data_IF_761910589276
#
_entry.id   IF_761910589276
#
_cell.length_a   1.000
_cell.length_b   1.000
_cell.length_c   1.000
_cell.angle_alpha   90.00
_cell.angle_beta   90.00
_cell.angle_gamma   90.00
#
_symmetry.space_group_name_H-M   'P 1'
#
loop_
_entity.id
_entity.type
_entity.pdbx_description
1 polymer ?
#
# COMPACT_ATOMS: atom_id res chain seq x y z
N UNK A 1 -11.76 -32.45 18.59
CA UNK A 1 -12.85 -32.12 18.80
C UNK A 1 -12.32 -30.54 18.61
N UNK A 2 -13.54 -29.96 17.49
CA UNK A 2 -13.38 -28.81 17.47
C UNK A 2 -13.77 -27.58 18.40
N UNK A 3 -12.88 -26.72 18.56
CA UNK A 3 -13.85 -25.12 18.91
C UNK A 3 -13.34 -23.68 18.82
N UNK A 4 -13.92 -23.88 17.13
CA UNK A 4 -13.78 -22.16 16.85
C UNK A 4 -14.54 -21.21 17.86
N UNK A 5 -13.35 -20.44 18.31
CA UNK A 5 -14.09 -18.90 19.30
C UNK A 5 -13.56 -18.16 18.70
N UNK A 6 -14.92 -17.83 17.78
CA UNK A 6 -15.24 -16.52 17.63
C UNK A 6 -14.39 -15.57 17.99
N UNK A 7 -14.58 -14.49 16.93
CA UNK A 7 -14.84 -13.15 17.24
C UNK A 7 -13.79 -12.79 18.56
N UNK A 8 -13.11 -12.80 18.71
CA UNK A 8 -12.46 -11.54 19.19
C UNK A 8 -12.09 -10.09 18.31
N UNK A 9 -13.59 -9.47 19.03
CA UNK A 9 -13.68 -8.31 18.79
C UNK A 9 -12.84 -6.91 17.83
N UNK A 10 -12.57 -6.89 16.74
CA UNK A 10 -11.81 -6.53 16.18
C UNK A 10 -12.37 -4.77 17.14
N UNK A 11 -11.31 -4.59 17.82
CA UNK A 11 -10.78 -3.42 18.48
C UNK A 11 -11.04 -2.45 16.65
N UNK A 12 -12.00 -1.82 16.53
CA UNK A 12 -11.40 -0.33 15.85
C UNK A 12 -10.78 0.49 17.09
N UNK A 13 -9.12 -0.01 16.72
CA UNK A 13 -8.15 0.68 17.34
C UNK A 13 -8.57 1.79 16.70
N UNK A 14 -8.76 2.99 16.69
CA UNK A 14 -8.65 4.09 15.95
C UNK A 14 -6.85 4.70 15.78
N UNK A 15 -6.60 4.23 14.93
CA UNK A 15 -4.79 3.88 14.79
C UNK A 15 -4.39 5.21 14.45
N UNK A 16 -3.44 6.29 15.12
CA UNK A 16 -3.62 7.12 15.24
C UNK A 16 -2.42 8.08 13.53
N UNK A 17 -2.03 6.63 13.58
CA UNK A 17 -0.85 6.58 12.48
C UNK A 17 -1.42 6.45 11.03
N UNK A 18 -2.63 5.66 10.91
CA UNK A 18 -3.79 5.54 9.83
C UNK A 18 -4.41 7.11 9.58
N UNK A 19 -4.91 7.65 10.87
CA UNK A 19 -5.40 9.14 10.56
C UNK A 19 -3.97 10.22 10.43
N UNK A 20 -3.11 10.11 10.75
CA UNK A 20 -2.37 11.08 10.18
C UNK A 20 -1.67 10.39 8.71
N UNK A 21 -1.74 9.92 8.13
CA UNK A 21 -1.33 9.34 6.88
C UNK A 21 -2.37 9.55 5.84
N UNK A 22 -3.33 9.80 6.41
CA UNK A 22 -4.72 10.23 5.42
C UNK A 22 -4.30 12.03 5.26
N UNK A 23 -4.26 12.49 6.68
CA UNK A 23 -3.72 13.84 6.86
C UNK A 23 -2.43 14.06 6.21
N UNK A 24 -1.71 13.49 6.20
CA UNK A 24 -0.14 13.71 5.50
C UNK A 24 -0.98 13.79 3.90
N UNK A 25 -1.34 13.07 3.55
CA UNK A 25 -1.61 12.91 1.45
C UNK A 25 -2.59 13.64 1.55
N UNK A 26 -3.82 13.97 2.24
CA UNK A 26 -4.65 15.04 2.07
C UNK A 26 -3.59 16.35 1.96
N UNK A 27 -2.78 16.73 2.41
CA UNK A 27 -2.33 17.64 2.76
C UNK A 27 -0.72 17.84 1.96
N UNK A 28 -1.41 16.89 1.10
CA UNK A 28 0.20 16.92 -0.38
C UNK A 28 1.57 16.41 0.50
N UNK A 29 1.95 16.49 1.59
CA UNK A 29 3.00 16.25 2.30
C UNK A 29 3.45 14.47 1.81
N UNK A 30 3.59 14.49 0.80
CA UNK A 30 4.16 13.15 -0.04
C UNK A 30 5.14 11.89 0.88
N UNK A 31 6.21 13.05 1.20
CA UNK A 31 7.40 12.22 1.80
C UNK A 31 7.09 11.65 3.43
N UNK A 32 6.18 12.73 3.63
CA UNK A 32 6.31 12.60 5.31
C UNK A 32 5.00 11.64 5.63
N UNK A 33 3.78 11.68 4.48
CA UNK A 33 3.23 10.69 4.20
C UNK A 33 3.87 9.25 3.83
N UNK A 34 4.75 8.73 2.75
CA UNK A 34 5.46 7.67 2.67
C UNK A 34 5.91 7.16 3.95
N UNK A 35 6.87 8.08 4.62
CA UNK A 35 7.44 7.29 5.65
C UNK A 35 6.61 7.15 7.03
N UNK A 36 5.27 7.63 7.08
CA UNK A 36 4.05 6.40 8.26
C UNK A 36 3.44 5.73 7.67
N UNK A 37 3.30 5.73 5.96
CA UNK A 37 2.78 4.56 5.70
C UNK A 37 3.31 3.04 5.78
N UNK A 38 5.10 3.32 5.85
CA UNK A 38 5.95 2.39 5.76
C UNK A 38 6.14 1.76 7.13
N UNK A 39 5.79 2.53 7.86
CA UNK A 39 5.61 2.17 9.21
C UNK A 39 4.06 1.04 9.65
N UNK A 40 3.47 1.66 8.98
CA UNK A 40 2.46 0.96 8.94
C UNK A 40 2.03 -0.18 7.96
N UNK A 41 2.65 -0.07 7.01
CA UNK A 41 2.82 -1.21 6.20
C UNK A 41 3.69 -2.50 6.81
N UNK A 42 4.35 -2.18 7.31
CA UNK A 42 5.19 -3.03 8.40
C UNK A 42 4.99 -3.59 9.20
N UNK A 43 4.13 -2.61 9.90
CA UNK A 43 3.62 -3.43 11.25
C UNK A 43 1.75 -4.00 11.24
N UNK A 44 1.56 -3.61 9.90
CA UNK A 44 0.06 -4.58 9.87
C UNK A 44 0.31 -5.53 8.74
N UNK A 45 1.27 -5.40 7.62
CA UNK A 45 1.46 -6.52 6.29
C UNK A 45 0.10 -6.54 6.15
N UNK A 46 -0.67 -5.59 5.65
CA UNK A 46 -2.24 -5.21 4.98
C UNK A 46 -1.24 -5.07 3.71
N UNK A 47 -2.23 -5.25 2.46
CA UNK A 47 -1.97 -5.03 1.13
C UNK A 47 -2.27 -3.67 0.68
N UNK A 48 -3.46 -3.31 1.28
CA UNK A 48 -3.82 -1.69 0.79
C UNK A 48 -2.70 -0.80 1.41
N UNK A 49 -1.90 -0.91 3.03
CA UNK A 49 -0.89 -0.20 3.48
C UNK A 49 0.17 0.07 1.99
N UNK A 50 0.63 -0.86 1.16
CA UNK A 50 1.57 -1.25 0.67
C UNK A 50 1.69 -0.35 -0.71
N UNK A 51 0.36 -0.77 -1.12
CA UNK A 51 -0.46 -0.22 -1.95
C UNK A 51 -0.36 1.62 -2.11
N UNK A 52 -0.82 1.94 -0.79
CA UNK A 52 -0.72 3.32 -0.40
C UNK A 52 0.29 3.96 -0.30
N UNK A 53 1.77 3.29 0.49
CA UNK A 53 3.00 3.54 0.36
C UNK A 53 3.68 4.05 -1.09
N UNK A 54 3.46 3.22 -2.17
CA UNK A 54 3.76 3.16 -3.41
C UNK A 54 3.17 4.19 -3.96
N UNK A 55 1.76 4.61 -4.02
CA UNK A 55 1.58 5.67 -4.55
C UNK A 55 2.09 7.30 -4.00
N UNK A 56 2.02 6.72 -2.82
CA UNK A 56 2.75 8.44 -1.83
C UNK A 56 4.45 8.79 -1.76
N UNK A 57 4.90 7.49 -2.40
CA UNK A 57 6.15 7.39 -3.04
C UNK A 57 6.75 8.03 -4.21
N UNK A 58 5.56 7.36 -5.79
CA UNK A 58 5.31 7.98 -6.55
C UNK A 58 5.07 9.22 -6.66
N UNK A 59 3.86 9.98 -6.09
CA UNK A 59 4.08 11.17 -5.76
C UNK A 59 5.33 12.09 -5.21
N UNK A 60 5.77 11.74 -4.15
CA UNK A 60 7.18 11.89 -4.13
C UNK A 60 8.19 12.16 -4.86
N UNK A 61 8.12 11.62 -6.10
CA UNK A 61 8.98 11.28 -7.13
C UNK A 61 10.37 10.34 -6.59
N UNK A 62 9.93 9.24 -5.60
CA UNK A 62 10.59 8.29 -5.37
C UNK A 62 10.04 6.60 -6.19
N UNK A 63 10.04 6.75 -8.22
CA UNK A 63 9.49 6.02 -8.50
C UNK A 63 9.66 4.40 -8.38
N UNK A 64 10.96 3.97 -8.25
CA UNK A 64 11.45 3.08 -7.80
C UNK A 64 10.89 2.58 -6.85
N UNK A 65 11.02 2.70 -5.29
CA UNK A 65 11.04 2.62 -4.51
C UNK A 65 9.26 2.81 -4.11
N UNK A 66 8.66 3.01 -5.10
CA UNK A 66 7.08 3.45 -5.55
C UNK A 66 6.66 1.94 -6.07
N UNK A 67 7.23 1.27 -6.75
CA UNK A 67 7.25 0.06 -7.54
C UNK A 67 7.35 -0.80 -6.98
N UNK A 68 8.66 -1.02 -6.27
CA UNK A 68 9.03 -2.14 -4.82
C UNK A 68 7.47 -2.27 -3.98
N UNK A 69 7.12 -1.30 -3.64
CA UNK A 69 6.37 -1.24 -2.37
C UNK A 69 4.68 -1.69 -2.97
N UNK A 70 4.45 -1.00 -4.74
CA UNK A 70 3.33 -2.17 -4.87
C UNK A 70 3.26 -3.10 -5.46
N UNK A 71 5.43 -3.96 -5.91
CA UNK A 71 5.17 -5.64 -5.50
C UNK A 71 4.88 -5.97 -4.18
N UNK A 72 4.92 -5.24 -3.44
CA UNK A 72 4.94 -5.91 -1.73
C UNK A 72 3.68 -6.28 -1.94
N UNK A 73 2.34 -5.01 -1.86
CA UNK A 73 1.17 -5.50 -2.15
C UNK A 73 0.39 -6.11 -2.90
N UNK A 74 0.97 -6.09 -4.39
CA UNK A 74 0.93 -7.18 -5.11
C UNK A 74 0.97 -8.43 -4.68
N UNK A 75 1.97 -8.76 -4.04
CA UNK A 75 2.54 -10.54 -3.53
C UNK A 75 1.47 -10.66 -2.47
N UNK A 76 1.40 -9.75 -1.61
CA UNK A 76 0.31 -10.15 -0.55
C UNK A 76 -1.24 -10.06 -0.57
N UNK A 77 -1.70 -9.53 -1.77
CA UNK A 77 -2.94 -9.62 -2.61
C UNK A 77 -2.79 -11.05 -2.92
N UNK A 78 -2.12 -11.42 -3.75
CA UNK A 78 -1.74 -13.71 -3.84
C UNK A 78 -2.27 -14.30 -3.29
N UNK A 79 -1.23 -14.10 -2.19
CA UNK A 79 -1.48 -14.51 -0.70
C UNK A 79 -2.61 -14.62 0.04
N UNK A 80 -3.15 -13.63 -0.18
CA UNK A 80 -4.70 -13.59 0.18
C UNK A 80 -5.90 -14.30 -0.62
N UNK A 81 -5.18 -14.79 -1.84
CA UNK A 81 -6.28 -14.66 -2.88
C UNK A 81 -7.30 -13.65 -2.94
N UNK A 82 -6.72 -12.51 -3.15
CA UNK A 82 -7.79 -11.21 -3.60
C UNK A 82 -7.31 -10.90 -5.26
N UNK A 83 -7.65 -11.70 -6.17
CA UNK A 83 -7.39 -11.77 -7.28
C UNK A 83 -7.63 -10.34 -8.08
N UNK A 84 -9.15 -10.19 -7.73
CA UNK A 84 -9.20 -8.76 -8.27
C UNK A 84 -8.32 -7.34 -8.32
N UNK A 85 -8.38 -7.30 -7.02
CA UNK A 85 -7.39 -6.09 -6.28
C UNK A 85 -5.97 -6.51 -6.95
N UNK A 86 -5.37 -7.72 -6.98
CA UNK A 86 -3.87 -8.14 -7.65
C UNK A 86 -4.03 -7.61 -8.85
N UNK A 87 -5.05 -7.79 -9.83
CA UNK A 87 -5.27 -7.55 -11.08
C UNK A 87 -5.05 -6.23 -11.56
N UNK A 88 -5.56 -5.38 -10.43
CA UNK A 88 -5.82 -4.06 -10.16
C UNK A 88 -4.44 -3.26 -10.23
N UNK A 89 -4.20 -3.85 -9.09
CA UNK A 89 -2.34 -3.41 -8.50
C UNK A 89 -0.96 -3.80 -9.32
N UNK A 90 -1.44 -5.15 -10.73
CA UNK A 90 -0.41 -5.52 -11.75
C UNK A 90 -0.66 -4.49 -12.67
N UNK A 91 -1.63 -4.13 -12.88
CA UNK A 91 -1.83 -3.10 -14.29
C UNK A 91 -1.12 -1.89 -13.85
N UNK A 92 -1.60 -1.24 -12.56
CA UNK A 92 -0.91 0.06 -12.25
C UNK A 92 0.59 0.03 -12.38
N UNK A 93 0.98 -1.28 -11.99
CA UNK A 93 2.80 -1.31 -12.31
C UNK A 93 3.07 -1.04 -13.56
N UNK A 94 2.53 -1.92 -14.37
CA UNK A 94 2.64 -1.96 -15.83
C UNK A 94 2.36 -0.63 -16.87
N UNK A 95 1.53 0.47 -16.10
CA UNK A 95 1.06 1.49 -17.01
C UNK A 95 2.35 2.54 -16.35
N UNK A 96 2.76 2.37 -14.77
CA UNK A 96 4.05 2.97 -14.51
C UNK A 96 5.29 2.88 -14.88
N UNK A 97 5.33 1.31 -15.50
CA UNK A 97 6.73 1.16 -16.39
C UNK A 97 6.22 1.58 -17.55
N UNK A 98 5.28 1.49 -18.42
CA UNK A 98 5.31 1.73 -19.80
C UNK A 98 5.66 3.81 -19.49
N UNK A 99 5.09 4.75 -18.99
CA UNK A 99 5.10 5.84 -18.67
C UNK A 99 6.35 6.24 -18.64
N UNK A 100 7.34 5.50 -17.62
CA UNK A 100 8.80 5.51 -17.94
C UNK A 100 9.45 5.69 -19.04
N UNK A 101 9.07 4.24 -19.45
CA UNK A 101 10.09 4.40 -20.66
C UNK A 101 9.59 5.35 -21.68
N UNK A 102 8.27 5.77 -21.70
CA UNK A 102 7.77 6.69 -22.86
C UNK A 102 8.76 8.27 -22.75
N UNK A 103 9.19 8.34 -21.15
CA UNK A 103 9.72 9.53 -20.82
C UNK A 103 11.56 9.91 -20.90
N UNK A 104 11.58 8.43 -21.66
CA UNK A 104 13.27 8.02 -21.34
C UNK A 104 14.24 7.94 -22.89
N UNK A 105 13.38 8.03 -23.76
CA UNK A 105 13.14 8.15 -25.06
C UNK A 105 12.77 9.81 -25.90
#
# INVERSE_FOLDING_TARGET
MSLRSRNDVVCLEFDPLRRRCIKLAKTKQYRKAAIALAELAHREQDPPSWVRLGMMLMRAGREDAGIDALKQGLWLLRSHRDTKRAAVVARLIADLGQGRAARAG
#
